data_IF_146151084659
#
_entry.id   IF_146151084659
#
_cell.length_a   1.000
_cell.length_b   1.000
_cell.length_c   1.000
_cell.angle_alpha   90.00
_cell.angle_beta   90.00
_cell.angle_gamma   90.00
#
_symmetry.space_group_name_H-M   'P 1'
#
loop_
_entity.id
_entity.type
_entity.pdbx_description
1 polymer ?
#
# COMPACT_ATOMS: atom_id res chain seq x y z
N UNK A 1 -13.28 31.31 62.55
CA UNK A 1 -14.24 31.69 61.13
C UNK A 1 -13.02 31.18 60.30
N UNK A 2 -13.05 29.48 59.75
CA UNK A 2 -13.42 29.44 58.34
C UNK A 2 -12.79 30.15 56.98
N UNK A 3 -12.76 29.24 56.17
CA UNK A 3 -12.02 28.40 55.56
C UNK A 3 -10.73 28.45 54.42
N UNK A 4 -10.27 27.61 53.53
CA UNK A 4 -9.41 27.27 52.99
C UNK A 4 -9.79 27.01 51.32
N UNK A 5 -9.31 27.80 50.41
CA UNK A 5 -9.29 27.47 48.90
C UNK A 5 -8.43 27.74 47.97
N UNK A 6 -7.95 26.96 47.30
CA UNK A 6 -7.85 26.11 46.77
C UNK A 6 -6.77 25.44 45.73
N UNK A 7 -5.69 24.60 45.94
CA UNK A 7 -4.88 24.24 44.93
C UNK A 7 -5.46 24.16 43.83
N UNK A 8 -5.11 24.73 42.16
CA UNK A 8 -5.34 24.20 40.93
C UNK A 8 -4.24 23.36 40.25
N UNK A 9 -4.27 22.20 40.40
CA UNK A 9 -3.03 21.43 39.78
C UNK A 9 -3.60 21.24 38.56
N UNK A 10 -3.19 22.03 37.24
CA UNK A 10 -2.83 21.67 36.02
C UNK A 10 -2.73 20.31 35.55
N UNK A 11 -3.72 19.32 35.51
CA UNK A 11 -3.16 18.03 34.70
C UNK A 11 -2.59 18.23 32.97
N UNK A 12 -1.74 18.33 33.02
CA UNK A 12 -1.08 17.91 31.56
C UNK A 12 -1.55 16.31 31.33
N UNK A 13 -2.83 16.14 30.44
CA UNK A 13 -3.15 15.53 29.55
C UNK A 13 -2.60 15.52 28.46
N UNK A 14 -1.50 14.46 27.85
CA UNK A 14 -0.72 14.07 26.77
C UNK A 14 -1.91 13.72 25.39
N UNK A 15 -2.31 14.73 24.90
CA UNK A 15 -3.19 14.36 23.64
C UNK A 15 -2.05 13.73 22.49
N UNK A 16 -2.27 12.24 22.14
CA UNK A 16 -1.72 11.91 21.62
C UNK A 16 -2.02 12.44 20.46
N UNK A 17 -1.74 13.01 19.34
CA UNK A 17 -1.49 13.65 17.98
C UNK A 17 -1.50 12.21 16.78
N UNK A 18 -2.66 11.92 16.62
CA UNK A 18 -3.66 11.00 15.89
C UNK A 18 -2.11 11.45 14.38
N UNK A 19 -1.03 10.69 14.08
CA UNK A 19 -0.36 11.53 12.73
C UNK A 19 -1.16 10.79 11.98
N UNK A 20 -1.14 11.79 10.64
CA UNK A 20 -1.65 11.29 9.45
C UNK A 20 -0.77 11.05 8.59
N UNK A 21 -1.06 9.96 7.76
CA UNK A 21 0.54 9.97 6.33
C UNK A 21 -0.40 10.01 5.18
N UNK A 22 0.14 11.11 4.16
CA UNK A 22 -0.17 11.35 2.99
C UNK A 22 0.61 10.12 2.18
N UNK A 23 -0.42 9.10 1.56
CA UNK A 23 0.48 9.05 0.62
C UNK A 23 0.68 9.30 -0.89
N UNK A 24 1.71 9.58 -1.40
CA UNK A 24 1.95 10.02 -2.65
C UNK A 24 1.79 9.55 -3.75
N UNK A 25 0.11 9.79 -4.51
CA UNK A 25 0.21 9.09 -5.26
C UNK A 25 -1.98 9.68 -5.64
N UNK A 26 -2.08 10.77 -6.70
CA UNK A 26 -3.51 10.93 -7.01
C UNK A 26 -3.97 12.05 -6.40
N UNK A 27 -4.48 13.15 -6.80
CA UNK A 27 -5.22 14.66 -6.57
C UNK A 27 -6.44 13.88 -6.10
N UNK A 28 -6.40 14.05 -4.25
CA UNK A 28 -7.15 13.33 -3.32
C UNK A 28 -6.53 12.51 -2.41
N UNK A 29 -5.78 13.33 -1.78
CA UNK A 29 -4.96 12.84 -0.32
C UNK A 29 -5.96 12.09 0.65
N UNK A 30 -6.53 11.17 0.37
CA UNK A 30 -7.36 10.34 1.40
C UNK A 30 -5.99 10.08 2.25
N UNK A 31 -6.75 10.93 3.46
CA UNK A 31 -5.97 10.65 5.30
C UNK A 31 -6.42 9.39 5.78
N UNK A 32 -5.41 8.38 5.91
CA UNK A 32 -5.93 7.59 6.25
C UNK A 32 -5.05 7.18 8.16
N UNK A 33 -5.41 6.71 9.14
CA UNK A 33 -4.63 6.89 10.00
C UNK A 33 -3.12 6.12 10.06
N UNK A 34 -2.07 6.45 10.58
CA UNK A 34 -0.86 6.03 10.38
C UNK A 34 -0.45 4.61 11.47
N UNK A 35 -1.81 4.84 12.41
CA UNK A 35 -2.03 3.43 13.26
C UNK A 35 -2.58 2.27 12.31
N UNK A 36 -3.49 2.72 11.58
CA UNK A 36 -3.90 1.29 10.94
C UNK A 36 -2.75 0.77 9.75
N UNK A 37 -2.11 1.51 9.25
CA UNK A 37 -1.40 1.02 8.49
C UNK A 37 -0.15 0.47 8.56
N UNK A 38 0.24 0.73 10.22
CA UNK A 38 1.44 -0.04 11.70
C UNK A 38 0.69 -1.35 11.25
N UNK A 39 -0.67 -1.10 12.05
CA UNK A 39 -1.26 -2.70 11.94
C UNK A 39 -1.37 -3.21 11.26
N UNK A 40 -1.66 -3.33 9.99
CA UNK A 40 -1.89 -4.04 8.72
C UNK A 40 -0.20 -4.42 8.54
N UNK A 41 0.67 -3.67 8.39
CA UNK A 41 2.13 -4.32 7.95
C UNK A 41 2.67 -4.60 8.97
N UNK A 42 2.48 -5.06 10.47
CA UNK A 42 2.94 -5.91 11.47
C UNK A 42 1.70 -7.02 11.40
N UNK A 43 0.47 -7.15 11.10
CA UNK A 43 0.04 -8.28 11.05
C UNK A 43 -1.01 -8.08 12.60
N UNK A 44 -1.59 -6.98 12.87
CA UNK A 44 -1.97 -6.67 13.81
C UNK A 44 -3.36 -6.44 14.01
N UNK A 45 -4.27 -6.29 12.89
CA UNK A 45 -5.71 -5.88 12.16
C UNK A 45 -6.84 -6.45 13.03
N UNK A 46 -6.61 -7.81 13.67
CA UNK A 46 -7.48 -8.78 14.03
C UNK A 46 -8.42 -9.28 13.28
N UNK A 47 -7.88 -9.18 11.43
CA UNK A 47 -8.45 -9.98 10.48
C UNK A 47 -7.81 -11.45 10.42
N UNK A 48 -8.76 -12.71 10.89
CA UNK A 48 -7.75 -13.79 10.32
C UNK A 48 -7.84 -13.94 8.74
N UNK A 49 -6.51 -14.59 8.44
CA UNK A 49 -6.00 -14.66 7.38
C UNK A 49 -5.01 -13.34 6.94
N UNK A 50 -5.69 -12.62 6.86
CA UNK A 50 -4.62 -11.54 6.65
C UNK A 50 -3.46 -11.08 7.76
N UNK A 51 -3.85 -10.94 8.87
CA UNK A 51 -2.83 -10.82 9.61
C UNK A 51 -2.14 -12.39 9.95
N UNK A 52 -2.51 -13.55 9.45
CA UNK A 52 -1.45 -14.96 9.15
C UNK A 52 -0.53 -14.28 8.05
N UNK A 53 -1.12 -13.76 6.90
CA UNK A 53 -0.49 -13.92 5.52
C UNK A 53 0.27 -12.61 5.77
N UNK A 54 0.33 -11.96 6.74
CA UNK A 54 1.71 -10.38 6.82
C UNK A 54 2.54 -11.75 7.30
N UNK A 55 2.53 -12.24 8.37
CA UNK A 55 3.49 -13.15 8.80
C UNK A 55 3.93 -13.83 7.82
N UNK A 56 3.42 -14.77 7.26
CA UNK A 56 3.97 -15.61 5.98
C UNK A 56 4.63 -14.80 5.17
N UNK A 57 4.05 -14.03 4.82
CA UNK A 57 5.18 -13.42 3.18
C UNK A 57 6.53 -12.66 4.03
N UNK A 58 6.25 -12.19 5.37
CA UNK A 58 7.57 -12.23 5.67
C UNK A 58 8.75 -13.28 6.12
N UNK A 59 8.27 -14.09 6.60
CA UNK A 59 8.88 -15.35 6.96
C UNK A 59 9.16 -15.92 6.06
N UNK A 60 8.35 -16.30 4.77
CA UNK A 60 8.82 -17.11 3.57
C UNK A 60 9.22 -16.16 2.41
N UNK A 61 8.89 -15.50 2.03
CA UNK A 61 8.81 -14.30 0.33
C UNK A 61 7.74 -14.56 -0.20
N UNK A 62 6.84 -14.95 0.45
CA UNK A 62 5.88 -16.12 -0.78
C UNK A 62 4.34 -16.37 -0.44
N UNK A 63 2.95 -16.12 -1.54
CA UNK A 63 2.05 -16.42 -0.50
C UNK A 63 1.24 -16.89 -2.19
N UNK A 64 0.49 -17.34 -1.79
CA UNK A 64 -0.62 -17.97 -2.94
C UNK A 64 -0.93 -17.13 -3.51
N UNK A 65 -1.47 -16.93 -5.01
CA UNK A 65 -2.14 -15.88 -5.62
C UNK A 65 -3.54 -15.28 -5.41
N UNK A 66 -4.72 -16.53 -4.98
CA UNK A 66 -5.87 -15.92 -4.17
C UNK A 66 -5.27 -15.38 -3.14
N UNK A 67 -5.11 -15.95 -1.80
CA UNK A 67 -4.07 -14.94 -0.99
C UNK A 67 -3.65 -13.70 -0.96
N UNK A 68 -2.89 -13.34 -1.95
CA UNK A 68 -2.44 -12.24 -2.77
C UNK A 68 -3.79 -11.37 -2.77
N UNK A 69 -4.81 -11.95 -3.96
CA UNK A 69 -6.23 -11.48 -3.97
C UNK A 69 -6.86 -10.43 -3.33
N UNK A 70 -7.16 -11.76 -1.83
CA UNK A 70 -7.85 -11.45 -0.73
C UNK A 70 -7.21 -10.77 0.04
N UNK A 71 -5.75 -10.52 0.26
CA UNK A 71 -4.97 -9.73 0.95
C UNK A 71 -5.18 -8.14 0.59
N UNK A 72 -4.78 -8.23 -0.79
CA UNK A 72 -5.05 -6.56 -1.66
C UNK A 72 -6.57 -6.06 -1.63
N UNK A 73 -7.32 -6.92 -1.32
CA UNK A 73 -8.68 -6.49 -1.35
C UNK A 73 -9.26 -6.03 -0.03
N UNK A 74 -8.54 -6.64 1.01
CA UNK A 74 -8.76 -6.07 2.80
C UNK A 74 -8.23 -5.13 2.91
N UNK A 75 -6.99 -5.04 2.05
CA UNK A 75 -5.60 -4.02 2.64
C UNK A 75 -6.64 -2.61 1.83
N UNK A 76 -6.98 -2.35 0.73
CA UNK A 76 -8.17 -1.23 0.00
C UNK A 76 -9.16 -0.93 0.55
N UNK A 77 -10.30 -2.46 0.34
CA UNK A 77 -11.78 -1.59 0.68
C UNK A 77 -12.15 -1.85 2.39
N UNK A 78 -11.03 -2.63 3.08
CA UNK A 78 -11.24 -3.25 4.17
C UNK A 78 -10.78 -2.46 5.49
N UNK A 79 -9.63 -2.21 5.22
CA UNK A 79 -8.53 -1.38 6.10
C UNK A 79 -8.70 0.15 5.41
N UNK A 80 -9.00 0.43 4.43
CA UNK A 80 -9.38 1.43 3.48
C UNK A 80 -7.96 2.04 3.18
N UNK A 81 -6.75 1.19 2.93
CA UNK A 81 -5.57 1.84 3.10
C UNK A 81 -5.27 2.13 1.67
N UNK A 82 -4.04 3.12 1.37
CA UNK A 82 -3.82 3.31 -0.09
C UNK A 82 -3.08 1.79 -0.86
N UNK A 83 -3.68 1.37 -1.93
CA UNK A 83 -3.04 0.56 -2.32
C UNK A 83 -1.09 0.54 -2.73
N UNK A 84 -1.10 1.55 -3.58
CA UNK A 84 0.35 1.91 -3.15
C UNK A 84 1.29 1.40 -2.37
N UNK A 85 0.81 1.48 -1.24
CA UNK A 85 1.61 1.41 -0.01
C UNK A 85 1.85 -0.43 0.21
N UNK A 86 0.51 -1.25 0.12
CA UNK A 86 0.62 -2.61 0.09
C UNK A 86 1.51 -2.95 -0.99
N UNK A 87 0.76 -2.21 -2.31
CA UNK A 87 2.04 -2.52 -3.84
C UNK A 87 3.90 -3.11 -3.09
N UNK A 88 4.16 -1.73 -2.70
CA UNK A 88 5.65 -1.64 -2.13
C UNK A 88 5.66 -2.69 -0.92
N UNK A 89 5.06 -3.02 0.08
CA UNK A 89 4.82 -3.90 0.62
C UNK A 89 5.32 -5.19 0.71
N UNK A 90 4.27 -5.63 -0.39
CA UNK A 90 4.33 -7.01 -1.32
C UNK A 90 6.28 -7.08 -2.33
N UNK A 91 6.65 -5.65 -3.29
CA UNK A 91 7.48 -5.48 -3.88
C UNK A 91 8.98 -5.98 -2.98
N UNK A 92 8.85 -5.39 -1.34
CA UNK A 92 9.77 -5.92 -0.52
C UNK A 92 9.83 -7.00 0.07
N UNK A 93 9.16 -7.92 -0.02
CA UNK A 93 8.60 -9.06 0.53
C UNK A 93 8.65 -10.35 0.08
N UNK A 94 7.88 -10.16 -1.48
CA UNK A 94 7.75 -11.22 -2.45
C UNK A 94 9.34 -11.52 -3.01
N UNK A 95 9.71 -12.83 -2.99
CA UNK A 95 10.80 -13.63 -3.53
C UNK A 95 10.77 -13.67 -4.86
N UNK A 96 9.65 -13.53 -5.91
CA UNK A 96 8.98 -13.11 -7.33
C UNK A 96 8.28 -11.98 -7.20
N UNK A 97 9.18 -11.01 -6.32
CA UNK A 97 8.75 -9.37 -6.96
C UNK A 97 9.17 -8.83 -8.22
N UNK A 98 8.35 -8.38 -9.13
CA UNK A 98 8.52 -7.99 -10.03
C UNK A 98 7.67 -6.37 -10.10
N UNK A 99 8.33 -5.32 -10.59
CA UNK A 99 7.35 -4.34 -10.48
C UNK A 99 6.48 -3.88 -11.36
N UNK A 100 6.07 -4.72 -12.80
CA UNK A 100 5.10 -4.72 -13.60
C UNK A 100 3.84 -5.53 -13.35
N UNK A 101 3.78 -6.89 -12.67
CA UNK A 101 3.08 -7.79 -12.51
C UNK A 101 2.73 -7.28 -11.14
N UNK A 102 3.21 -7.00 -9.92
CA UNK A 102 3.09 -6.62 -8.79
C UNK A 102 2.21 -5.12 -8.90
N UNK A 103 2.54 -3.90 -9.40
CA UNK A 103 2.05 -3.68 -10.06
C UNK A 103 0.52 -3.33 -10.65
N UNK A 104 0.63 -4.14 -11.64
CA UNK A 104 -0.93 -4.66 -12.59
C UNK A 104 -1.95 -4.85 -11.79
N UNK A 105 -1.51 -6.66 -10.69
CA UNK A 105 -2.33 -6.80 -9.60
C UNK A 105 -2.95 -6.67 -8.70
N UNK A 106 -2.47 -5.32 -7.85
CA UNK A 106 -3.08 -4.40 -6.83
C UNK A 106 -3.71 -3.53 -8.04
N UNK A 107 -3.36 -3.03 -8.75
CA UNK A 107 -4.50 -2.40 -9.76
C UNK A 107 -5.61 -2.86 -10.42
N UNK A 108 -5.42 -4.00 -10.18
CA UNK A 108 -6.85 -5.06 -11.01
C UNK A 108 -7.78 -5.29 -9.43
N UNK A 109 -7.23 -5.46 -8.66
CA UNK A 109 -8.13 -5.48 -7.51
C UNK A 109 -8.88 -4.06 -7.35
N UNK A 110 -8.11 -2.70 -7.21
CA UNK A 110 -8.56 -1.84 -7.28
C UNK A 110 -9.51 -1.39 -8.54
N UNK A 111 -9.77 -2.38 -9.01
CA UNK A 111 -11.15 -1.82 -10.55
C UNK A 111 -9.91 -0.59 -11.15
N UNK A 112 -8.81 -0.27 -11.43
CA UNK A 112 -8.44 0.70 -11.45
C UNK A 112 -7.56 -0.12 -13.26
N UNK A 113 -8.15 -1.00 -13.63
CA UNK A 113 -7.77 -1.80 -15.22
C UNK A 113 -8.85 -1.66 -15.87
N UNK A 114 -9.92 -1.68 -15.34
CA UNK A 114 -10.98 -2.13 -16.18
C UNK A 114 -11.87 -1.30 -14.87
N UNK A 115 -12.51 -0.22 -15.57
CA UNK A 115 -13.25 1.25 -14.12
C UNK A 115 -14.22 0.39 -14.05
N UNK A 116 -14.03 0.32 -12.20
CA UNK A 116 -15.63 -0.06 -11.86
C UNK A 116 -15.30 -1.80 -11.92
N UNK A 117 -14.43 -2.54 -12.33
CA UNK A 117 -14.42 -4.12 -11.92
C UNK A 117 -13.26 -4.73 -10.53
N UNK A 118 -13.80 -3.98 -9.68
CA UNK A 118 -13.09 -4.60 -8.40
C UNK A 118 -13.27 -5.90 -8.32
N UNK A 119 -12.30 -6.54 -7.24
CA UNK A 119 -12.28 -7.24 -7.24
C UNK A 119 -12.45 -7.18 -4.72
N UNK A 120 -13.67 -7.98 -4.80
CA UNK A 120 -14.15 -8.07 -2.76
C UNK A 120 -13.88 -9.09 -2.56
N UNK A 121 -12.95 -9.40 -1.33
CA UNK A 121 -12.66 -10.49 -1.02
C UNK A 121 -14.05 -11.11 0.21
N UNK A 122 -14.57 -12.06 0.38
CA UNK A 122 -15.72 -12.64 0.69
C UNK A 122 -15.19 -13.59 1.93
N UNK A 123 -16.16 -13.87 2.63
CA UNK A 123 -15.84 -14.38 3.68
C UNK A 123 -15.85 -16.15 3.48
N UNK A 124 -17.03 -16.52 3.24
CA UNK A 124 -17.29 -17.20 2.26
C UNK A 124 -16.10 -18.58 1.19
N UNK A 125 -15.65 -17.36 0.43
CA UNK A 125 -14.77 -17.70 -0.40
C UNK A 125 -13.38 -18.01 0.35
N UNK A 126 -12.68 -17.11 1.23
CA UNK A 126 -11.88 -17.51 1.62
C UNK A 126 -12.22 -18.98 2.94
N UNK A 127 -13.03 -18.90 3.52
CA UNK A 127 -13.10 -20.29 4.56
C UNK A 127 -13.68 -21.15 3.70
N UNK A 128 -13.97 -21.51 2.28
CA UNK A 128 -14.11 -22.68 1.04
C UNK A 128 -12.88 -22.67 0.68
N UNK A 129 -11.90 -22.16 0.36
CA UNK A 129 -10.22 -21.82 -0.27
C UNK A 129 -9.27 -22.29 0.92
N UNK A 130 -9.71 -22.59 2.18
CA UNK A 130 -8.44 -22.57 3.37
C UNK A 130 -9.13 -23.37 4.17
N UNK A 131 -9.85 -24.30 3.14
CA UNK A 131 -10.23 -25.59 4.24
C UNK A 131 -10.48 -25.15 5.87
N UNK A 132 -11.81 -23.57 5.71
CA UNK A 132 -11.74 -23.69 7.13
C UNK A 132 -10.97 -23.02 7.88
N UNK A 133 -9.60 -23.22 7.30
CA UNK A 133 -8.54 -22.54 8.30
C UNK A 133 -8.63 -21.09 8.83
N UNK A 134 -9.48 -19.83 7.77
CA UNK A 134 -9.52 -18.77 7.97
C UNK A 134 -11.30 -18.32 7.63
N UNK A 135 -12.03 -17.42 8.31
CA UNK A 135 -13.07 -17.33 8.61
C UNK A 135 -13.16 -15.51 9.15
N UNK A 136 -12.74 -14.78 8.24
CA UNK A 136 -12.64 -13.23 8.72
C UNK A 136 -13.94 -12.82 8.39
N UNK A 137 -13.83 -11.80 9.62
CA UNK A 137 -15.71 -11.20 9.79
C UNK A 137 -15.17 -9.40 9.60
N UNK A 138 -16.09 -8.90 8.96
CA UNK A 138 -16.21 -7.69 8.80
C UNK A 138 -15.48 -7.22 7.53
N UNK A 139 -15.88 -7.90 6.88
CA UNK A 139 -14.70 -7.87 5.22
C UNK A 139 -15.53 -6.67 4.88
N UNK A 140 -15.51 -5.69 4.14
CA UNK A 140 -16.14 -5.15 3.21
C UNK A 140 -16.63 -5.62 2.01
N UNK A 141 -18.36 -5.19 2.36
CA UNK A 141 -19.18 -5.73 1.14
C UNK A 141 -19.68 -4.76 -0.21
N UNK A 142 -19.20 -3.60 -0.10
CA UNK A 142 -19.03 -2.74 -0.88
C UNK A 142 -17.31 -1.93 -1.18
N UNK A 143 -17.12 -2.07 -2.70
CA UNK A 143 -15.81 -1.17 -2.93
C UNK A 143 -15.86 0.48 -3.14
N UNK A 144 -15.70 0.42 -2.78
CA UNK A 144 -15.08 2.40 -2.91
C UNK A 144 -14.73 2.68 -4.55
N UNK A 145 -15.02 3.11 -5.16
CA UNK A 145 -14.35 3.87 -6.48
C UNK A 145 -13.01 4.23 -6.13
N UNK A 146 -12.36 3.78 -6.73
CA UNK A 146 -10.59 4.45 -7.24
C UNK A 146 -10.38 5.30 -8.23
N UNK A 147 -10.32 6.47 -8.57
CA UNK A 147 -10.09 6.83 -9.26
C UNK A 147 -8.27 8.04 -9.23
N UNK A 148 -7.64 7.72 -10.59
CA UNK A 148 -6.21 8.21 -11.28
C UNK A 148 -6.50 9.25 -11.90
N UNK A 149 -5.91 10.06 -11.58
CA UNK A 149 -5.60 11.42 -13.07
C UNK A 149 -5.48 10.66 -14.46
N UNK A 150 -6.12 11.17 -15.54
CA UNK A 150 -6.00 10.47 -16.75
C UNK A 150 -4.04 10.37 -17.14
N UNK A 151 -4.28 9.68 -17.91
CA UNK A 151 -2.62 9.75 -18.42
C UNK A 151 -2.29 10.78 -19.43
N UNK A 152 -1.27 11.53 -19.33
CA UNK A 152 -1.32 12.79 -20.04
C UNK A 152 -0.64 12.61 -21.37
N UNK A 153 -1.50 13.12 -22.12
CA UNK A 153 -1.26 12.80 -23.77
C UNK A 153 0.42 12.59 -23.88
N UNK A 154 0.53 11.49 -25.25
CA UNK A 154 1.52 11.72 -25.37
C UNK A 154 2.25 12.74 -26.44
N UNK A 155 3.55 13.23 -25.69
CA UNK A 155 4.34 14.21 -25.90
C UNK A 155 5.73 13.56 -26.70
N UNK A 156 6.66 14.97 -27.44
CA UNK A 156 7.69 14.49 -27.56
C UNK A 156 8.48 13.75 -26.27
N UNK A 157 9.61 12.84 -26.32
CA UNK A 157 10.63 12.85 -25.17
C UNK A 157 11.43 14.43 -25.14
N UNK A 158 11.69 14.81 -23.95
CA UNK A 158 12.29 15.53 -23.76
C UNK A 158 13.76 15.66 -24.75
N UNK A 159 14.46 16.53 -24.41
CA UNK A 159 15.85 16.55 -25.74
C UNK A 159 16.90 15.93 -24.11
N UNK A 160 16.50 14.78 -24.72
CA UNK A 160 18.06 13.99 -23.80
C UNK A 160 19.18 15.05 -23.54
N UNK A 161 19.61 15.56 -22.29
CA UNK A 161 20.89 16.45 -21.93
C UNK A 161 21.91 15.50 -21.92
N UNK A 162 22.39 15.24 -23.72
CA UNK A 162 24.08 14.72 -23.50
C UNK A 162 24.51 15.64 -22.82
N UNK A 163 25.53 14.77 -21.50
CA UNK A 163 26.81 14.97 -21.52
C UNK A 163 27.53 15.88 -22.42
N UNK A 164 28.29 17.02 -21.85
CA UNK A 164 29.10 17.55 -23.31
C UNK A 164 30.65 16.42 -22.77
N UNK A 165 31.33 15.93 -23.47
CA UNK A 165 32.58 14.98 -23.11
C UNK A 165 33.39 15.82 -22.65
N UNK A 166 33.59 16.98 -22.70
CA UNK A 166 34.48 17.70 -21.82
C UNK A 166 34.15 18.53 -20.86
N UNK A 167 33.25 17.79 -20.72
CA UNK A 167 32.60 18.43 -18.93
C UNK A 167 32.45 17.42 -17.81
N UNK A 168 33.13 17.72 -16.95
CA UNK A 168 32.94 16.39 -15.67
C UNK A 168 31.18 16.40 -15.63
N UNK A 169 30.90 14.81 -15.66
CA UNK A 169 29.66 13.97 -15.96
C UNK A 169 29.45 13.18 -14.76
N UNK A 170 28.51 13.03 -14.06
CA UNK A 170 28.05 11.92 -13.28
C UNK A 170 26.51 11.16 -14.30
N UNK A 171 27.08 9.79 -14.30
CA UNK A 171 25.49 8.89 -14.72
C UNK A 171 25.27 8.62 -13.62
N UNK A 172 23.49 8.48 -13.04
CA UNK A 172 22.99 8.40 -12.34
C UNK A 172 22.60 6.72 -12.71
N UNK A 173 22.60 5.50 -12.33
CA UNK A 173 22.07 4.66 -12.89
C UNK A 173 21.39 3.68 -11.62
N UNK A 174 19.93 3.54 -12.27
CA UNK A 174 19.15 3.09 -11.49
C UNK A 174 18.49 1.34 -11.57
N UNK A 175 18.00 0.48 -11.03
CA UNK A 175 18.01 -0.75 -11.22
C UNK A 175 17.01 -0.75 -12.68
N UNK A 176 16.07 0.33 -13.24
CA UNK A 176 15.44 0.55 -14.54
C UNK A 176 16.18 0.46 -15.53
N UNK A 177 17.39 0.98 -15.37
CA UNK A 177 18.69 1.22 -16.54
C UNK A 177 18.57 -0.34 -17.06
N UNK A 178 18.06 -0.85 -17.84
CA UNK A 178 18.01 -2.10 -18.31
C UNK A 178 19.34 -2.09 -19.26
N UNK A 179 20.01 -1.36 -19.78
CA UNK A 179 20.96 -1.52 -20.44
C UNK A 179 21.92 -0.15 -20.22
N UNK A 180 22.52 0.31 -19.40
CA UNK A 180 23.51 1.71 -19.39
C UNK A 180 24.86 1.30 -19.92
N UNK A 181 25.18 0.40 -20.54
CA UNK A 181 26.38 0.23 -21.30
C UNK A 181 26.01 1.20 -22.55
N UNK A 182 25.18 1.15 -23.31
CA UNK A 182 24.30 1.99 -24.89
C UNK A 182 24.94 3.13 -24.36
N UNK A 183 25.62 3.33 -23.15
CA UNK A 183 25.80 5.21 -23.03
C UNK A 183 27.39 5.84 -22.71
N UNK A 184 27.79 4.65 -23.24
CA UNK A 184 29.75 4.09 -23.07
C UNK A 184 29.55 4.30 -24.76
N UNK A 185 29.15 4.05 -25.57
CA UNK A 185 29.86 3.12 -26.92
C UNK A 185 29.41 4.58 -28.02
#
# INVERSE_FOLDING_TARGET
MARPTSSCRAARTSKMSKLAVVAAGGTGGHMFPAQALAEALAGRTGIEGFDDWVLELRQTGYLHNHARMWFASIWIFTLQLPWTLGADFFLRHLIDADAASNTMSWRWVAGLQTPGKTYLASTDNIARYTNHRFAPKGLATEARVIAEPPIPPACALPDSHRAKPSQPAILLVTHEDMHPESLFA
#
